data_IF_902749029223
#
_entry.id   IF_902749029223
#
_cell.length_a   1.000
_cell.length_b   1.000
_cell.length_c   1.000
_cell.angle_alpha   90.00
_cell.angle_beta   90.00
_cell.angle_gamma   90.00
#
_symmetry.space_group_name_H-M   'P 1'
#
loop_
_entity.id
_entity.type
_entity.pdbx_description
1 polymer ?
#
# COMPACT_ATOMS: atom_id res chain seq x y z
N UNK A 1 -5.07 22.20 58.01
CA UNK A 1 -4.60 20.93 58.66
C UNK A 1 -3.87 20.44 57.71
N UNK A 2 -2.36 20.46 57.80
CA UNK A 2 -1.89 20.01 56.93
C UNK A 2 -1.52 17.95 57.37
N UNK A 3 -1.43 17.26 56.23
CA UNK A 3 -1.02 16.27 56.78
C UNK A 3 -0.17 16.01 55.64
N UNK A 4 1.36 16.23 55.24
CA UNK A 4 2.41 15.67 54.72
C UNK A 4 2.38 14.12 55.14
N UNK A 5 2.34 12.99 53.60
CA UNK A 5 3.46 11.80 54.15
C UNK A 5 4.32 11.87 53.24
N UNK A 6 5.40 11.86 53.35
CA UNK A 6 6.68 11.28 52.42
C UNK A 6 6.59 9.85 52.38
N UNK A 7 7.03 9.48 51.45
CA UNK A 7 6.94 7.85 51.70
C UNK A 7 8.62 7.02 49.85
N UNK A 8 9.59 7.18 51.31
CA UNK A 8 10.53 6.61 50.30
C UNK A 8 10.59 5.38 49.66
N UNK A 9 10.44 5.34 47.93
CA UNK A 9 10.96 4.64 46.65
C UNK A 9 12.40 4.31 47.45
N UNK A 10 12.81 3.08 47.66
CA UNK A 10 14.02 2.43 47.42
C UNK A 10 14.30 1.89 46.20
N UNK A 11 15.58 2.71 45.84
CA UNK A 11 16.34 2.21 44.75
C UNK A 11 16.68 0.59 44.64
N UNK A 12 16.56 -0.39 43.82
CA UNK A 12 17.41 -1.41 44.40
C UNK A 12 18.66 -1.89 42.64
N UNK A 13 19.57 -1.42 42.31
CA UNK A 13 19.77 -1.52 41.43
C UNK A 13 20.25 -3.73 41.38
N UNK A 14 20.01 -3.94 40.21
CA UNK A 14 20.08 -5.23 40.21
C UNK A 14 20.89 -5.39 38.74
N UNK A 15 22.18 -5.64 38.35
CA UNK A 15 22.81 -6.09 37.40
C UNK A 15 23.12 -7.73 37.22
N UNK A 16 22.87 -8.18 36.13
CA UNK A 16 23.10 -9.17 35.72
C UNK A 16 23.24 -9.53 33.93
N UNK A 17 24.15 -9.02 33.33
CA UNK A 17 24.70 -9.62 32.65
C UNK A 17 24.95 -11.36 32.08
N UNK A 18 24.18 -11.71 30.97
CA UNK A 18 24.33 -13.03 31.46
C UNK A 18 24.13 -13.57 29.45
N UNK A 19 26.04 -13.80 29.26
CA UNK A 19 26.12 -13.85 28.37
C UNK A 19 26.08 -15.66 27.55
N UNK A 20 24.89 -16.16 26.68
CA UNK A 20 25.05 -16.89 25.95
C UNK A 20 26.47 -17.78 25.34
N UNK A 21 26.75 -18.91 26.05
CA UNK A 21 28.08 -19.73 25.24
C UNK A 21 27.33 -20.22 24.20
N UNK A 22 28.65 -20.27 23.51
CA UNK A 22 28.51 -20.74 21.72
C UNK A 22 28.43 -22.48 21.87
N UNK A 23 28.22 -22.84 21.30
CA UNK A 23 28.42 -24.58 20.85
C UNK A 23 28.91 -24.78 19.75
N UNK A 24 30.30 -25.14 19.74
CA UNK A 24 30.78 -25.57 18.59
C UNK A 24 30.01 -26.98 18.55
N UNK A 25 30.03 -26.97 17.01
CA UNK A 25 29.72 -28.05 16.42
C UNK A 25 30.84 -28.99 15.61
N UNK A 26 31.77 -29.78 15.79
CA UNK A 26 32.50 -30.22 15.06
C UNK A 26 31.71 -31.17 13.82
N UNK A 27 31.81 -30.49 12.49
CA UNK A 27 31.55 -32.01 11.61
C UNK A 27 32.66 -33.06 11.05
N UNK A 28 32.68 -34.06 11.45
CA UNK A 28 33.67 -34.95 11.17
C UNK A 28 33.42 -35.42 9.37
N UNK A 29 34.16 -35.34 9.07
CA UNK A 29 34.56 -35.77 7.61
C UNK A 29 34.28 -37.10 7.63
N UNK A 30 34.13 -37.78 6.44
CA UNK A 30 33.82 -39.06 5.93
C UNK A 30 34.60 -39.16 4.34
N UNK A 31 35.93 -40.08 3.91
CA UNK A 31 36.43 -39.63 3.01
C UNK A 31 36.42 -41.38 2.45
N UNK A 32 36.05 -41.13 1.03
CA UNK A 32 35.94 -42.73 0.52
C UNK A 32 34.99 -42.60 -0.60
N UNK A 33 34.77 -43.37 -1.62
CA UNK A 33 36.48 -43.24 -2.48
C UNK A 33 35.69 -43.62 -3.88
N UNK A 34 36.55 -43.12 -5.36
CA UNK A 34 36.40 -44.25 -6.41
C UNK A 34 35.42 -44.58 -7.18
N UNK A 35 35.21 -44.44 -8.59
CA UNK A 35 36.61 -44.79 -9.82
C UNK A 35 35.89 -43.51 -10.89
N UNK A 36 37.05 -44.00 -11.81
CA UNK A 36 36.76 -43.10 -12.86
C UNK A 36 36.19 -43.68 -13.88
N UNK A 37 35.13 -42.68 -14.33
CA UNK A 37 34.00 -43.10 -16.28
C UNK A 37 33.99 -41.80 -17.00
N UNK A 38 35.16 -41.66 -17.47
CA UNK A 38 35.53 -40.92 -18.70
C UNK A 38 34.00 -40.84 -20.09
N UNK A 39 33.32 -39.47 -19.65
CA UNK A 39 32.75 -39.20 -21.02
C UNK A 39 32.57 -37.87 -21.26
N UNK A 40 33.32 -37.36 -21.80
CA UNK A 40 33.47 -35.56 -21.42
C UNK A 40 32.24 -35.15 -22.74
N UNK A 41 31.65 -34.55 -21.92
CA UNK A 41 30.33 -34.17 -22.28
C UNK A 41 31.29 -32.31 -22.50
N UNK A 42 31.54 -31.81 -23.44
CA UNK A 42 31.63 -30.73 -23.41
C UNK A 42 30.55 -29.80 -22.69
N UNK A 43 31.07 -29.68 -21.38
CA UNK A 43 29.97 -28.71 -20.44
C UNK A 43 30.61 -27.45 -20.75
N UNK A 44 30.21 -26.70 -22.06
CA UNK A 44 30.36 -24.92 -22.18
C UNK A 44 29.94 -24.72 -20.55
N UNK A 45 30.93 -24.06 -20.10
CA UNK A 45 30.92 -23.26 -18.91
C UNK A 45 29.54 -22.02 -19.04
N UNK A 46 28.75 -22.66 -18.20
CA UNK A 46 27.82 -21.83 -18.22
C UNK A 46 28.11 -20.96 -16.85
N UNK A 47 28.15 -19.62 -17.66
CA UNK A 47 29.24 -18.33 -16.97
C UNK A 47 27.89 -17.90 -16.54
N UNK A 48 28.55 -18.59 -15.14
CA UNK A 48 27.44 -18.05 -13.81
C UNK A 48 27.90 -16.73 -13.72
N UNK A 49 27.01 -15.67 -14.10
CA UNK A 49 27.04 -14.50 -13.64
C UNK A 49 27.20 -14.59 -12.17
N UNK A 50 28.68 -14.40 -11.65
CA UNK A 50 28.55 -13.99 -10.41
C UNK A 50 28.57 -12.97 -9.69
N UNK A 51 27.23 -12.87 -8.90
CA UNK A 51 26.04 -11.92 -8.79
C UNK A 51 27.30 -10.84 -7.44
N UNK A 52 26.87 -9.35 -7.84
CA UNK A 52 28.16 -8.71 -6.63
C UNK A 52 26.84 -8.39 -5.96
N UNK A 53 27.54 -8.15 -4.38
CA UNK A 53 26.63 -6.90 -3.97
C UNK A 53 26.92 -5.56 -4.27
N UNK A 54 25.69 -5.02 -4.38
CA UNK A 54 25.27 -3.47 -5.45
C UNK A 54 25.88 -2.57 -4.42
N UNK A 55 26.83 -2.58 -3.31
CA UNK A 55 27.38 -1.49 -2.57
C UNK A 55 29.09 -1.30 -3.32
N UNK A 56 29.03 -0.30 -3.70
CA UNK A 56 30.49 0.18 -5.03
C UNK A 56 31.50 -0.42 -3.80
N UNK A 57 32.47 -1.08 -3.94
CA UNK A 57 33.57 -1.30 -3.44
C UNK A 57 34.10 -2.59 -2.78
N UNK A 58 32.67 -3.03 -2.75
CA UNK A 58 32.66 -4.44 -1.66
C UNK A 58 33.12 -5.59 -2.17
N UNK A 59 34.15 -5.97 -2.04
CA UNK A 59 35.17 -6.94 -2.19
C UNK A 59 34.19 -8.84 -2.02
N UNK A 60 33.01 -8.81 -1.76
CA UNK A 60 32.46 -9.54 -1.24
C UNK A 60 31.51 -10.06 -2.63
N UNK A 61 32.06 -11.01 -3.10
CA UNK A 61 31.20 -11.96 -4.17
C UNK A 61 30.28 -12.89 -3.24
N UNK A 62 28.92 -13.10 -3.88
CA UNK A 62 27.83 -14.04 -3.33
C UNK A 62 28.41 -15.27 -3.71
N UNK A 63 28.39 -16.55 -2.55
CA UNK A 63 28.91 -17.75 -2.73
C UNK A 63 27.34 -18.35 -2.38
N UNK A 64 26.18 -17.81 -1.67
CA UNK A 64 25.30 -18.15 -2.06
C UNK A 64 23.79 -17.22 -1.14
N UNK A 65 24.39 -16.65 -0.22
CA UNK A 65 23.24 -15.83 0.61
C UNK A 65 23.27 -14.38 0.71
N UNK A 66 23.12 -13.87 -0.38
CA UNK A 66 22.81 -12.67 -0.83
C UNK A 66 21.17 -11.96 -0.45
N UNK A 67 20.82 -11.10 0.19
CA UNK A 67 19.56 -10.41 0.12
C UNK A 67 19.25 -9.48 -0.41
N UNK A 68 17.98 -9.79 -1.30
CA UNK A 68 17.33 -8.28 -1.77
C UNK A 68 16.97 -7.03 -1.16
N UNK A 69 16.99 -5.74 -1.35
CA UNK A 69 16.49 -5.03 -1.24
C UNK A 69 15.09 -5.02 -1.06
N UNK A 70 14.23 -5.38 0.28
CA UNK A 70 12.58 -5.39 0.36
C UNK A 70 12.03 -4.25 -0.49
N UNK A 71 12.48 -3.04 -0.43
CA UNK A 71 11.65 -1.95 -1.27
C UNK A 71 11.71 -1.95 -2.98
N UNK A 72 12.89 -2.83 -3.29
CA UNK A 72 12.69 -2.59 -5.04
C UNK A 72 12.84 -3.77 -5.54
N UNK A 73 13.52 -4.76 -4.63
CA UNK A 73 13.73 -6.25 -4.66
C UNK A 73 14.68 -6.63 -6.44
N UNK A 74 15.55 -5.38 -6.24
CA UNK A 74 16.55 -5.15 -7.26
C UNK A 74 18.12 -5.20 -7.32
N UNK A 75 18.47 -4.80 -5.73
CA UNK A 75 19.45 -4.48 -5.79
C UNK A 75 19.91 -5.68 -4.57
N UNK A 76 20.80 -6.35 -4.56
CA UNK A 76 21.47 -7.66 -3.72
C UNK A 76 22.29 -6.97 -3.06
N UNK A 77 22.62 -7.37 -1.45
CA UNK A 77 23.34 -7.03 -0.46
C UNK A 77 24.23 -8.38 0.00
N UNK A 78 25.28 -8.44 0.54
CA UNK A 78 26.13 -9.34 1.11
C UNK A 78 25.80 -9.43 2.72
N UNK A 79 25.78 -8.23 3.31
CA UNK A 79 25.15 -8.33 4.94
C UNK A 79 24.42 -6.74 5.17
N UNK A 80 23.61 -6.44 5.79
CA UNK A 80 22.48 -5.33 6.52
C UNK A 80 23.93 -4.37 6.54
N UNK A 81 24.82 -4.23 7.00
CA UNK A 81 26.10 -3.31 6.73
C UNK A 81 26.20 -2.96 5.62
N UNK A 82 26.76 -3.16 4.34
CA UNK A 82 26.36 -3.40 2.69
C UNK A 82 24.97 -2.35 2.73
N UNK A 83 24.36 -2.96 3.20
CA UNK A 83 22.94 -2.07 2.73
C UNK A 83 22.57 -1.25 3.60
N UNK A 84 22.62 -1.01 4.76
CA UNK A 84 22.69 0.38 5.47
C UNK A 84 23.88 1.23 4.95
N UNK A 85 24.96 1.20 4.84
CA UNK A 85 25.86 1.87 4.21
C UNK A 85 25.18 2.41 3.02
N UNK A 86 24.87 1.62 1.60
CA UNK A 86 24.63 2.18 0.42
C UNK A 86 23.12 2.72 0.55
N UNK A 87 22.44 2.63 1.28
CA UNK A 87 20.84 3.15 1.76
C UNK A 87 20.80 4.56 1.28
N UNK A 88 21.58 5.58 1.75
CA UNK A 88 21.48 6.70 2.04
C UNK A 88 21.66 7.41 -0.13
N UNK A 89 22.61 6.22 -0.59
CA UNK A 89 22.11 7.03 -2.03
C UNK A 89 21.04 5.98 -2.71
N UNK A 90 21.00 4.50 -2.73
CA UNK A 90 20.35 3.71 -3.33
C UNK A 90 18.60 4.17 -2.72
N UNK A 91 18.56 4.95 -1.89
CA UNK A 91 17.51 5.56 -1.26
C UNK A 91 16.54 6.26 -2.29
N UNK A 92 17.70 7.46 -3.24
CA UNK A 92 17.04 7.93 -4.48
C UNK A 92 16.68 7.55 -5.81
N UNK A 93 17.34 6.42 -5.87
CA UNK A 93 17.10 5.55 -6.75
C UNK A 93 16.88 3.78 -6.55
N UNK A 94 16.17 4.02 -5.69
CA UNK A 94 15.09 2.72 -5.29
C UNK A 94 13.39 2.72 -5.80
N UNK A 95 13.52 1.97 -6.93
CA UNK A 95 12.08 1.70 -7.60
C UNK A 95 11.88 1.16 -6.52
N UNK A 96 11.28 1.42 -5.51
CA UNK A 96 10.20 0.86 -4.79
C UNK A 96 8.82 0.58 -4.65
N UNK A 97 8.45 -0.62 -4.62
CA UNK A 97 6.88 -1.51 -4.61
C UNK A 97 6.08 -0.60 -3.70
N UNK A 98 4.82 -0.27 -4.11
CA UNK A 98 3.67 -0.22 -3.51
C UNK A 98 3.29 -0.91 -1.99
N UNK A 99 2.88 0.39 -1.06
CA UNK A 99 2.56 -0.45 0.49
C UNK A 99 0.86 -0.51 -0.02
N UNK A 100 0.80 -2.28 0.26
CA UNK A 100 -0.22 -2.54 0.62
C UNK A 100 -0.74 -2.11 2.11
N UNK A 101 -2.08 -1.48 2.57
CA UNK A 101 -2.16 -0.95 3.67
C UNK A 101 -3.65 -1.13 3.83
N UNK A 102 -3.92 -1.93 5.29
CA UNK A 102 -5.18 -2.09 5.91
C UNK A 102 -5.58 -0.51 6.27
N UNK A 103 -7.09 -0.57 5.93
CA UNK A 103 -7.51 0.97 6.65
C UNK A 103 -8.20 0.58 7.63
N UNK A 104 -8.37 0.68 9.05
CA UNK A 104 -9.80 0.22 9.76
C UNK A 104 -10.18 1.18 10.43
N UNK A 105 -11.87 1.59 10.34
CA UNK A 105 -12.17 2.45 11.35
C UNK A 105 -12.51 2.22 13.06
N UNK A 106 -11.70 3.04 13.70
CA UNK A 106 -11.04 2.61 15.21
C UNK A 106 -13.19 3.90 15.79
N UNK A 107 -13.62 2.54 16.00
CA UNK A 107 -14.45 2.36 17.01
C UNK A 107 -14.88 1.82 18.18
N UNK A 108 -14.53 3.09 18.98
CA UNK A 108 -14.41 2.48 20.57
C UNK A 108 -15.38 1.35 21.18
N UNK A 109 -16.38 1.07 20.33
CA UNK A 109 -17.56 0.42 20.69
C UNK A 109 -18.18 -0.83 19.67
N UNK A 110 -17.20 -1.42 18.73
CA UNK A 110 -17.49 -2.40 17.99
C UNK A 110 -16.47 -3.54 17.84
N UNK A 111 -15.56 -4.13 18.88
CA UNK A 111 -14.65 -5.42 18.74
C UNK A 111 -15.26 -5.89 17.19
N UNK A 112 -16.39 -5.88 16.70
CA UNK A 112 -16.76 -7.23 15.60
C UNK A 112 -16.49 -6.96 13.67
N UNK A 113 -15.37 -7.28 13.14
CA UNK A 113 -15.10 -7.44 11.84
C UNK A 113 -15.79 -6.67 11.22
N UNK A 114 -15.61 -4.88 10.99
CA UNK A 114 -15.68 -4.30 10.26
C UNK A 114 -15.08 -4.38 8.79
N UNK A 115 -15.51 -4.17 7.82
CA UNK A 115 -14.76 -3.73 7.09
C UNK A 115 -13.26 -2.49 6.97
N UNK A 116 -12.64 -3.01 7.09
CA UNK A 116 -11.36 -2.05 6.55
C UNK A 116 -11.62 -1.72 4.74
N UNK A 117 -10.55 -0.77 4.18
CA UNK A 117 -10.19 -0.78 3.19
C UNK A 117 -9.49 -1.18 3.00
N UNK A 118 -8.74 -1.83 1.75
CA UNK A 118 -7.11 -1.97 1.37
C UNK A 118 -6.79 -1.28 0.92
N UNK A 119 -5.72 -0.47 0.43
CA UNK A 119 -5.18 0.66 -0.55
C UNK A 119 -3.77 0.57 -0.83
N UNK A 120 -3.62 0.17 -1.99
CA UNK A 120 -2.13 0.12 -2.20
C UNK A 120 -1.83 1.82 -3.20
N UNK A 121 -0.34 2.21 -1.76
CA UNK A 121 0.04 3.74 -2.02
C UNK A 121 1.48 3.48 -2.42
N UNK A 122 2.09 4.23 -3.45
CA UNK A 122 3.43 4.42 -3.93
C UNK A 122 4.06 4.86 -2.31
N UNK A 123 5.24 4.08 -2.75
CA UNK A 123 6.21 4.26 -1.40
C UNK A 123 6.62 5.38 -1.24
N UNK A 124 7.03 6.49 -2.31
CA UNK A 124 7.28 7.78 -1.98
C UNK A 124 6.44 8.58 -1.80
N UNK A 125 4.53 8.01 -1.68
CA UNK A 125 3.95 9.69 -1.75
C UNK A 125 3.92 9.92 -0.43
N UNK A 126 3.72 11.19 -0.38
CA UNK A 126 3.72 12.04 1.06
C UNK A 126 2.77 11.94 2.17
N UNK A 127 2.91 12.22 3.25
CA UNK A 127 1.75 12.09 3.94
C UNK A 127 0.12 12.92 3.23
N UNK A 128 0.54 13.89 2.65
CA UNK A 128 -0.17 14.91 2.38
C UNK A 128 -1.22 14.31 0.81
N UNK A 129 -0.34 13.53 0.22
CA UNK A 129 -1.10 12.64 -0.90
C UNK A 129 -1.66 11.57 -0.66
N UNK A 130 -1.37 10.54 0.68
CA UNK A 130 -1.97 9.54 1.01
C UNK A 130 -3.23 10.23 1.76
N UNK A 131 -3.14 11.39 2.70
CA UNK A 131 -4.41 11.77 3.18
C UNK A 131 -5.33 12.17 1.71
N UNK A 132 -4.71 13.24 0.81
CA UNK A 132 -5.82 13.16 -0.59
C UNK A 132 -6.76 11.77 -0.83
N UNK A 133 -5.49 10.90 -0.57
CA UNK A 133 -6.33 8.77 -1.22
C UNK A 133 -7.17 8.96 -0.38
N UNK A 134 -7.32 8.84 0.95
CA UNK A 134 -8.19 8.94 2.30
C UNK A 134 -9.38 9.17 2.07
N UNK A 135 -8.95 11.14 1.61
CA UNK A 135 -10.32 11.72 1.52
C UNK A 135 -11.05 11.71 0.89
N UNK A 136 -10.52 10.81 -0.62
CA UNK A 136 -11.62 10.31 -1.86
C UNK A 136 -12.17 9.53 -1.33
N UNK A 137 -11.70 8.30 -0.40
CA UNK A 137 -11.85 6.88 -0.11
C UNK A 137 -12.58 6.72 1.18
N UNK A 138 -12.48 7.47 2.28
CA UNK A 138 -13.07 7.20 3.52
C UNK A 138 -14.37 8.52 3.62
N UNK A 139 -15.28 8.52 4.02
CA UNK A 139 -16.34 9.29 4.48
C UNK A 139 -15.60 10.48 5.51
N UNK A 140 -16.19 11.72 5.01
CA UNK A 140 -16.02 13.21 5.47
C UNK A 140 -13.81 13.00 6.70
N UNK A 141 -13.36 13.26 5.46
CA UNK A 141 -11.87 14.01 5.85
C UNK A 141 -12.35 15.69 5.54
N UNK A 142 -12.25 15.88 7.10
CA UNK A 142 -12.16 18.02 6.77
C UNK A 142 -10.70 18.33 6.64
N UNK A 143 -10.47 19.24 6.68
CA UNK A 143 -8.89 19.69 6.08
C UNK A 143 -8.14 19.53 7.42
N UNK A 144 -8.13 19.24 8.82
CA UNK A 144 -7.88 19.16 9.97
C UNK A 144 -7.49 17.52 10.56
N UNK A 145 -6.53 17.32 9.73
CA UNK A 145 -6.05 15.66 10.08
C UNK A 145 -4.68 15.63 10.90
N UNK A 146 -4.44 14.91 11.40
CA UNK A 146 -3.31 14.36 11.72
C UNK A 146 -3.31 12.76 12.01
N UNK A 147 -1.53 12.38 11.49
CA UNK A 147 -1.09 11.32 11.83
C UNK A 147 -0.16 10.67 12.98
N UNK A 148 -0.33 10.01 13.78
CA UNK A 148 0.27 9.24 15.34
C UNK A 148 0.75 7.98 14.36
N UNK A 149 2.25 8.02 14.34
CA UNK A 149 3.07 6.89 14.20
C UNK A 149 3.38 6.13 15.13
N UNK A 150 3.26 4.71 15.76
CA UNK A 150 3.39 4.27 16.87
C UNK A 150 3.83 2.62 16.34
N UNK A 151 4.83 2.52 16.97
CA UNK A 151 5.40 0.72 16.71
C UNK A 151 4.49 -0.04 17.20
N UNK A 152 4.18 -1.24 16.71
CA UNK A 152 2.89 -2.14 16.84
C UNK A 152 3.35 -3.10 18.02
N UNK A 153 4.32 -3.30 18.58
CA UNK A 153 5.20 -3.88 19.39
C UNK A 153 3.98 -2.86 20.87
N UNK A 154 4.33 -1.34 20.76
CA UNK A 154 3.95 -0.43 21.99
C UNK A 154 1.97 -0.29 21.97
N UNK A 155 1.57 -1.32 20.74
CA UNK A 155 -0.17 -1.00 20.88
C UNK A 155 -1.11 -2.25 21.46
N UNK A 156 -0.17 -3.52 22.23
CA UNK A 156 -0.80 -4.31 23.27
C UNK A 156 -2.21 -3.59 24.03
N UNK A 157 -1.65 -2.16 24.55
CA UNK A 157 -2.81 -1.73 25.41
C UNK A 157 -4.56 -0.78 24.26
N UNK A 158 -5.24 -0.28 25.35
CA UNK A 158 -6.46 0.42 24.55
C UNK A 158 -6.03 1.65 24.32
N UNK A 159 -6.81 1.87 23.29
CA UNK A 159 -6.49 3.41 22.82
C UNK A 159 -6.26 4.75 23.38
N UNK A 160 -7.27 4.58 24.56
CA UNK A 160 -7.08 5.61 25.69
C UNK A 160 -5.61 5.75 26.53
N UNK A 161 -4.93 4.71 26.27
CA UNK A 161 -3.51 4.41 27.04
C UNK A 161 -2.46 3.74 25.85
N UNK A 162 -2.91 4.59 24.83
CA UNK A 162 -1.68 4.63 24.34
C UNK A 162 -0.92 5.25 24.33
N UNK A 163 0.72 4.49 23.89
CA UNK A 163 2.12 5.59 24.43
C UNK A 163 2.41 6.70 24.00
N UNK A 164 3.25 7.41 24.40
CA UNK A 164 3.64 8.66 23.57
C UNK A 164 4.08 8.12 22.08
N UNK A 165 3.39 8.85 21.00
CA UNK A 165 3.58 8.69 19.69
C UNK A 165 5.12 8.46 19.33
N UNK A 166 5.82 8.05 18.14
CA UNK A 166 6.86 8.21 18.17
C UNK A 166 7.09 9.69 16.77
N UNK A 167 6.37 9.89 16.33
CA UNK A 167 6.04 11.05 15.28
C UNK A 167 4.43 10.96 15.01
N UNK A 168 4.14 12.44 14.73
CA UNK A 168 2.77 13.02 14.54
C UNK A 168 2.78 14.33 13.09
N UNK A 169 2.61 13.79 12.28
CA UNK A 169 2.61 13.99 11.16
C UNK A 169 1.79 15.36 10.63
N UNK A 170 1.51 16.13 10.21
CA UNK A 170 0.33 17.19 10.11
C UNK A 170 0.46 17.87 8.60
N UNK A 171 -0.56 18.65 8.62
CA UNK A 171 -0.98 19.65 7.25
C UNK A 171 0.38 20.80 7.51
N UNK A 172 1.36 21.04 6.71
CA UNK A 172 2.22 22.61 7.00
C UNK A 172 0.94 23.99 7.27
N UNK A 173 1.89 24.88 8.24
CA UNK A 173 0.91 25.84 8.26
C UNK A 173 -0.56 25.85 9.20
N UNK A 174 -0.87 24.59 9.73
CA UNK A 174 -1.91 24.37 10.66
C UNK A 174 -1.32 24.37 12.23
N UNK A 175 -1.43 25.78 12.25
CA UNK A 175 -1.37 26.33 13.74
C UNK A 175 -2.39 26.12 14.53
N UNK A 176 -1.89 24.64 15.23
CA UNK A 176 -2.98 23.71 16.15
C UNK A 176 -2.61 24.47 16.97
N UNK A 177 -3.91 25.35 17.64
CA UNK A 177 -3.66 26.01 18.92
C UNK A 177 -4.02 24.48 19.78
N UNK A 178 -4.40 23.31 19.43
CA UNK A 178 -4.29 22.31 20.52
C UNK A 178 -3.01 21.59 20.98
N UNK A 179 -1.80 22.02 20.38
CA UNK A 179 -0.39 21.67 20.76
C UNK A 179 0.28 22.52 21.90
N UNK A 180 -0.24 23.79 21.80
CA UNK A 180 -0.11 25.35 23.12
C UNK A 180 -0.40 24.17 24.34
N UNK A 181 -1.08 23.32 24.10
CA UNK A 181 -1.74 22.67 25.47
C UNK A 181 -0.68 21.38 26.07
N UNK A 182 0.17 21.07 24.76
CA UNK A 182 1.02 19.66 25.01
C UNK A 182 2.86 20.78 24.37
N UNK A 183 3.09 21.31 25.51
CA UNK A 183 4.73 21.83 24.70
C UNK A 183 5.76 20.38 24.10
N UNK A 184 5.66 19.28 24.51
CA UNK A 184 6.17 18.28 24.62
C UNK A 184 6.34 17.14 23.35
N UNK A 185 4.91 17.76 22.97
CA UNK A 185 4.62 17.16 21.52
C UNK A 185 5.34 17.77 20.13
N UNK A 186 5.68 18.99 20.44
CA UNK A 186 6.72 19.72 19.19
C UNK A 186 7.61 18.98 18.76
N UNK A 187 8.66 18.32 19.14
CA UNK A 187 9.46 18.26 18.97
C UNK A 187 9.09 16.80 17.73
N UNK A 188 8.13 16.05 17.66
CA UNK A 188 7.73 15.27 17.17
C UNK A 188 6.81 15.48 15.64
N UNK A 189 6.70 16.69 15.60
CA UNK A 189 5.94 17.53 14.45
C UNK A 189 6.60 17.27 13.30
N UNK A 190 6.13 16.48 12.57
CA UNK A 190 6.48 16.37 11.17
C UNK A 190 5.45 17.04 10.21
N UNK A 191 6.00 17.28 9.09
CA UNK A 191 5.73 18.18 7.96
C UNK A 191 4.92 17.02 6.78
N UNK A 192 3.57 17.14 6.44
CA UNK A 192 2.84 15.98 5.68
C UNK A 192 3.64 15.64 3.83
N UNK A 193 3.73 17.15 3.70
CA UNK A 193 4.00 17.18 2.41
C UNK A 193 6.14 16.84 1.98
N UNK A 194 6.55 17.02 3.58
CA UNK A 194 7.86 16.35 3.41
C UNK A 194 8.24 15.27 3.73
N UNK A 195 7.70 14.55 4.28
CA UNK A 195 7.62 13.21 4.87
C UNK A 195 6.64 12.01 3.80
N UNK A 196 7.63 11.11 3.27
CA UNK A 196 6.51 9.81 2.73
C UNK A 196 6.68 8.87 3.56
N UNK A 197 5.58 7.58 2.50
CA UNK A 197 5.61 6.60 3.54
C UNK A 197 6.17 5.61 3.68
N UNK A 198 7.58 5.68 2.84
CA UNK A 198 8.92 5.26 3.26
C UNK A 198 9.78 5.71 4.06
N UNK A 199 9.47 6.74 4.57
CA UNK A 199 10.13 7.47 6.01
C UNK A 199 9.65 7.06 7.39
N UNK A 200 8.65 6.73 6.92
CA UNK A 200 8.10 5.85 8.50
C UNK A 200 8.16 4.31 8.21
N UNK A 201 7.48 3.50 7.20
CA UNK A 201 7.23 2.66 7.13
C UNK A 201 8.42 1.61 6.83
N UNK A 202 9.66 1.96 6.38
CA UNK A 202 10.86 1.55 6.21
C UNK A 202 11.98 2.29 7.28
N UNK A 203 11.97 1.38 7.94
CA UNK A 203 13.28 1.94 9.21
C UNK A 203 15.02 1.98 8.26
N UNK A 204 14.91 0.32 7.51
CA UNK A 204 16.42 0.36 6.52
C UNK A 204 15.67 -0.61 5.96
N UNK A 205 16.71 -0.95 4.15
CA UNK A 205 15.67 -1.67 3.59
C UNK A 205 15.94 -3.23 3.69
N UNK A 206 16.16 -3.66 4.78
CA UNK A 206 15.96 -5.47 5.13
C UNK A 206 14.99 -5.37 6.36
N UNK A 207 14.48 -4.13 7.11
CA UNK A 207 13.76 -4.35 8.45
C UNK A 207 12.87 -3.90 8.02
N UNK A 208 11.38 -4.47 7.80
CA UNK A 208 10.00 -3.50 7.59
C UNK A 208 9.51 -3.34 8.87
N UNK A 209 9.94 -1.97 9.34
CA UNK A 209 9.55 -1.69 10.32
C UNK A 209 7.35 -1.67 10.80
N UNK A 210 7.34 -2.82 11.86
CA UNK A 210 6.30 -2.65 12.13
C UNK A 210 5.62 -1.45 13.01
N UNK A 211 5.29 -0.67 12.00
CA UNK A 211 4.62 0.64 12.78
C UNK A 211 3.04 0.29 12.26
N UNK A 212 2.42 1.32 13.04
CA UNK A 212 1.01 1.93 12.79
C UNK A 212 0.57 3.36 12.76
N UNK A 213 -0.05 3.58 11.87
CA UNK A 213 -0.48 4.52 11.37
C UNK A 213 -1.28 4.92 11.88
N UNK A 214 -1.74 5.40 13.03
CA UNK A 214 -3.09 6.23 13.41
C UNK A 214 -3.67 7.73 12.88
N UNK A 215 -4.84 7.45 12.01
CA UNK A 215 -5.39 8.87 11.61
C UNK A 215 -6.17 9.26 11.84
N UNK A 216 -6.13 10.30 12.78
CA UNK A 216 -7.29 11.08 13.37
C UNK A 216 -7.93 12.35 12.12
N UNK A 217 -9.17 12.48 11.91
CA UNK A 217 -10.09 13.51 11.53
C UNK A 217 -10.74 13.94 12.26
N UNK A 218 -10.63 15.63 12.39
CA UNK A 218 -11.73 16.16 13.17
C UNK A 218 -13.03 17.15 12.27
N UNK A 219 -13.75 17.04 11.87
CA UNK A 219 -15.04 18.05 11.82
C UNK A 219 -16.11 18.51 12.75
N UNK A 220 -15.88 19.65 12.31
CA UNK A 220 -16.02 21.31 13.26
C UNK A 220 -17.24 21.23 13.00
N UNK A 221 -18.08 20.94 11.87
CA UNK A 221 -18.99 21.56 11.43
C UNK A 221 -20.29 20.11 12.28
N UNK A 222 -19.78 18.95 12.76
CA UNK A 222 -20.36 17.62 13.63
C UNK A 222 -19.94 17.70 14.78
N UNK A 223 -19.07 18.03 15.10
CA UNK A 223 -18.25 18.31 16.53
C UNK A 223 -17.37 16.38 16.71
N UNK A 224 -17.65 15.71 15.23
CA UNK A 224 -17.36 14.45 15.23
C UNK A 224 -15.65 14.73 14.61
N UNK A 225 -15.32 13.51 15.71
CA UNK A 225 -14.03 13.00 15.81
C UNK A 225 -14.03 11.78 14.81
N UNK A 226 -13.02 11.45 13.61
CA UNK A 226 -13.21 10.23 13.38
C UNK A 226 -11.78 9.49 13.52
N UNK A 227 -11.08 8.45 13.79
CA UNK A 227 -10.12 7.41 13.64
C UNK A 227 -10.06 6.40 13.73
N UNK A 228 -8.91 6.36 12.52
CA UNK A 228 -8.32 5.14 11.73
C UNK A 228 -7.33 4.65 11.98
N UNK A 229 -7.13 3.26 12.14
CA UNK A 229 -6.04 2.75 11.91
C UNK A 229 -5.64 2.45 10.56
N UNK A 230 -4.23 2.56 9.99
CA UNK A 230 -3.78 2.03 8.98
C UNK A 230 -2.24 0.72 9.35
N UNK A 231 -2.73 0.12 9.02
CA UNK A 231 -1.80 -1.70 8.97
C UNK A 231 -1.20 -1.63 7.76
N UNK A 232 0.40 -2.04 7.66
CA UNK A 232 1.27 -1.97 6.65
C UNK A 232 1.05 -4.15 6.45
N UNK A 233 0.19 -4.39 5.32
CA UNK A 233 -0.25 -5.77 4.74
C UNK A 233 0.83 -6.24 4.09
N UNK A 234 1.22 -5.83 3.20
CA UNK A 234 2.27 -6.32 1.80
C UNK A 234 2.54 -5.17 1.49
N UNK A 235 3.56 -5.68 0.06
CA UNK A 235 4.09 -5.03 -1.10
C UNK A 235 3.12 -5.66 -2.71
N UNK A 236 2.70 -4.57 -3.58
CA UNK A 236 2.26 -4.16 -4.54
C UNK A 236 3.23 -4.34 -5.42
N UNK A 237 3.27 -4.48 -6.83
CA UNK A 237 3.43 -3.60 -8.24
C UNK A 237 3.96 -2.26 -8.08
N UNK A 238 5.21 -1.58 -9.02
CA UNK A 238 5.29 -0.98 -8.76
C UNK A 238 4.08 0.43 -9.87
N UNK A 239 3.20 1.19 -9.11
CA UNK A 239 2.48 2.24 -9.88
C UNK A 239 2.52 3.30 -9.69
N UNK A 240 2.34 4.08 -10.30
CA UNK A 240 2.24 5.72 -10.37
C UNK A 240 0.72 5.85 -9.41
N UNK A 241 -0.24 5.39 -9.43
CA UNK A 241 -1.68 5.22 -9.16
C UNK A 241 -1.41 4.80 -7.74
N UNK A 242 -2.70 5.13 -6.56
CA UNK A 242 -3.44 5.02 -5.70
C UNK A 242 -4.12 3.98 -5.80
N UNK A 243 -4.42 2.57 -5.60
CA UNK A 243 -5.27 1.91 -5.93
C UNK A 243 -6.00 1.19 -4.85
N UNK A 244 -7.43 1.20 -4.75
CA UNK A 244 -7.97 1.32 -3.36
C UNK A 244 -8.58 0.06 -3.73
N UNK A 245 -8.71 -1.02 -3.49
CA UNK A 245 -9.60 -2.48 -3.41
C UNK A 245 -10.47 -2.14 -1.98
N UNK A 246 -11.66 -1.79 -2.71
CA UNK A 246 -12.76 -1.94 -1.48
C UNK A 246 -13.28 -3.25 -0.63
N UNK A 247 -12.95 -3.20 0.58
CA UNK A 247 -13.09 -3.89 1.17
C UNK A 247 -14.83 -3.10 1.68
N UNK A 248 -15.71 -3.68 2.33
CA UNK A 248 -17.21 -3.27 1.99
C UNK A 248 -17.68 -1.70 2.47
N UNK A 249 -18.06 -0.76 1.72
CA UNK A 249 -18.69 -0.01 2.04
C UNK A 249 -18.43 1.57 2.77
N UNK A 250 -18.64 2.52 2.16
CA UNK A 250 -18.33 3.98 2.66
C UNK A 250 -19.10 4.03 3.95
N UNK A 251 -18.66 4.31 5.38
CA UNK A 251 -19.47 4.85 6.56
C UNK A 251 -20.34 5.91 6.13
N UNK A 252 -22.24 5.59 6.46
CA UNK A 252 -22.81 6.73 6.08
C UNK A 252 -23.08 7.90 7.44
N UNK A 253 -22.23 8.95 6.94
CA UNK A 253 -21.58 10.41 7.89
C UNK A 253 -23.50 10.47 8.84
N UNK A 254 -24.43 10.21 8.18
CA UNK A 254 -25.89 11.12 8.58
C UNK A 254 -26.74 10.22 9.20
N UNK A 255 -26.37 8.68 9.67
CA UNK A 255 -27.11 8.12 10.25
C UNK A 255 -26.54 8.16 11.58
N UNK A 256 -27.48 8.33 12.66
CA UNK A 256 -27.20 8.48 13.83
C UNK A 256 -26.54 7.55 14.94
N UNK A 257 -25.68 8.11 15.93
CA UNK A 257 -25.48 6.92 16.99
C UNK A 257 -24.89 5.73 16.95
N UNK A 258 -24.29 5.50 15.75
CA UNK A 258 -23.49 4.01 15.56
C UNK A 258 -24.57 2.34 15.66
N UNK A 259 -26.01 2.51 16.38
CA UNK A 259 -26.61 1.51 16.18
C UNK A 259 -27.17 1.15 14.90
N UNK A 260 -27.10 1.90 14.09
CA UNK A 260 -28.26 1.92 13.42
C UNK A 260 -26.89 1.29 11.93
N UNK A 261 -26.08 1.54 11.95
CA UNK A 261 -25.11 0.62 10.99
C UNK A 261 -25.54 -1.30 11.33
N UNK A 262 -25.64 -1.65 12.01
CA UNK A 262 -25.85 -2.99 12.47
C UNK A 262 -27.34 -3.31 12.14
N UNK A 263 -28.42 -2.25 12.20
CA UNK A 263 -29.61 -2.42 11.41
C UNK A 263 -29.83 -2.09 10.31
N UNK A 264 -28.70 -1.85 9.57
CA UNK A 264 -28.48 -1.42 8.00
C UNK A 264 -28.36 -2.75 7.88
N UNK A 265 -27.31 -3.32 8.10
CA UNK A 265 -26.41 -4.77 8.02
C UNK A 265 -27.80 -6.19 7.94
N UNK A 266 -28.34 -6.13 9.02
CA UNK A 266 -29.24 -6.68 9.14
C UNK A 266 -30.43 -6.47 8.13
N UNK A 267 -30.76 -5.64 7.94
CA UNK A 267 -31.63 -5.05 7.19
C UNK A 267 -31.07 -6.13 5.51
N UNK A 268 -30.14 -5.58 5.24
CA UNK A 268 -29.47 -5.80 3.77
C UNK A 268 -29.73 -7.98 3.86
N UNK A 269 -29.07 -8.44 4.99
CA UNK A 269 -29.16 -9.63 5.49
C UNK A 269 -30.18 -10.75 5.46
N UNK A 270 -31.10 -9.79 6.13
CA UNK A 270 -32.45 -10.39 5.91
C UNK A 270 -33.37 -10.98 4.74
N UNK A 271 -33.85 -12.50 4.62
CA UNK A 271 -34.55 -12.77 3.54
C UNK A 271 -36.02 -11.38 3.33
N UNK A 272 -36.61 -11.34 4.15
CA UNK A 272 -37.49 -10.42 4.56
C UNK A 272 -37.90 -9.68 4.95
N UNK A 273 -37.21 -8.22 4.72
CA UNK A 273 -36.66 -7.07 5.82
C UNK A 273 -38.05 -6.40 6.49
N UNK A 274 -38.60 -6.01 7.26
CA UNK A 274 -39.16 -5.56 8.41
C UNK A 274 -39.66 -3.86 7.01
N UNK A 275 -40.74 -3.63 7.64
CA UNK A 275 -41.05 -2.19 6.95
C UNK A 275 -40.06 -0.81 7.69
N UNK A 276 -39.79 -0.97 8.82
CA UNK A 276 -38.67 -0.07 8.91
C UNK A 276 -37.11 -0.25 8.21
N UNK A 277 -36.98 -1.23 8.21
CA UNK A 277 -35.80 -2.40 7.43
C UNK A 277 -35.82 -1.72 5.99
N UNK A 278 -37.13 -2.00 5.20
CA UNK A 278 -37.15 -1.49 4.23
C UNK A 278 -36.61 0.07 3.76
N UNK A 279 -37.56 1.09 4.75
CA UNK A 279 -37.63 1.93 4.43
C UNK A 279 -35.70 2.52 5.17
N UNK A 280 -35.31 1.90 5.83
CA UNK A 280 -33.89 2.35 5.81
C UNK A 280 -32.90 2.00 4.58
N UNK A 281 -33.39 0.80 4.20
CA UNK A 281 -32.94 -0.02 2.79
C UNK A 281 -32.84 1.40 1.72
N UNK A 282 -34.43 1.88 1.42
CA UNK A 282 -34.72 2.59 0.51
C UNK A 282 -34.04 3.94 0.35
N UNK A 283 -34.09 4.66 1.50
CA UNK A 283 -33.14 6.14 2.51
C UNK A 283 -32.15 5.66 1.80
N UNK A 284 -31.28 4.42 2.78
CA UNK A 284 -29.69 4.15 1.87
C UNK A 284 -29.30 4.14 0.62
N UNK A 285 -29.95 3.27 -0.11
CA UNK A 285 -29.92 3.20 -1.54
C UNK A 285 -30.38 4.48 -2.49
N UNK A 286 -31.14 5.58 -2.19
CA UNK A 286 -31.65 6.48 -2.58
C UNK A 286 -30.45 8.12 -2.57
N UNK A 287 -29.42 7.87 -0.89
CA UNK A 287 -28.38 8.52 -0.47
C UNK A 287 -27.28 8.10 -1.49
N UNK A 288 -26.66 6.35 -1.67
CA UNK A 288 -25.69 6.55 -2.75
C UNK A 288 -25.92 6.91 -3.93
N UNK A 289 -27.28 6.80 -4.42
CA UNK A 289 -27.80 7.06 -6.12
C UNK A 289 -27.37 8.51 -6.08
N UNK A 290 -27.33 9.31 -5.02
CA UNK A 290 -27.34 11.14 -4.87
C UNK A 290 -25.96 11.22 -4.87
N UNK A 291 -25.11 10.70 -4.18
CA UNK A 291 -23.81 11.23 -3.54
C UNK A 291 -22.15 11.12 -4.35
N UNK A 292 -23.06 10.15 -5.63
CA UNK A 292 -22.13 10.65 -6.94
C UNK A 292 -23.64 9.78 -7.75
N UNK A 293 -23.27 10.43 -9.22
CA UNK A 293 -23.99 9.81 -9.96
C UNK A 293 -23.21 8.34 -10.56
N UNK A 294 -23.76 7.21 -10.57
CA UNK A 294 -23.24 6.07 -10.88
C UNK A 294 -21.96 6.32 -12.04
N UNK A 295 -22.77 6.92 -12.79
CA UNK A 295 -22.61 7.89 -14.25
C UNK A 295 -21.20 8.49 -13.86
N UNK A 296 -21.10 9.50 -13.11
CA UNK A 296 -19.86 9.80 -12.70
C UNK A 296 -18.67 9.33 -12.29
N UNK A 297 -18.87 8.63 -11.43
CA UNK A 297 -17.95 7.10 -10.81
C UNK A 297 -17.41 6.78 -12.08
N UNK A 298 -18.42 5.97 -12.99
CA UNK A 298 -18.60 5.28 -14.03
C UNK A 298 -17.81 5.54 -14.87
N UNK A 299 -17.96 7.31 -15.48
CA UNK A 299 -17.63 7.33 -16.13
C UNK A 299 -15.68 7.99 -16.04
N UNK A 300 -15.60 8.40 -14.54
CA UNK A 300 -14.00 8.38 -14.00
C UNK A 300 -13.43 7.19 -13.79
N UNK A 301 -14.17 6.20 -13.99
CA UNK A 301 -13.59 4.59 -13.83
C UNK A 301 -13.15 4.34 -15.36
N UNK A 302 -14.11 4.86 -16.18
CA UNK A 302 -14.20 4.38 -17.81
C UNK A 302 -13.23 5.21 -18.16
N UNK A 303 -12.78 6.64 -17.66
CA UNK A 303 -11.44 7.71 -18.02
C UNK A 303 -10.06 7.21 -17.71
N UNK A 304 -10.24 6.35 -16.52
CA UNK A 304 -9.08 5.48 -15.71
C UNK A 304 -8.69 4.30 -16.23
N UNK A 305 -10.02 3.25 -16.91
CA UNK A 305 -9.55 2.31 -17.72
C UNK A 305 -9.28 1.92 -18.98
N UNK A 306 -10.08 3.64 -19.99
CA UNK A 306 -9.63 3.84 -21.25
C UNK A 306 -8.13 4.04 -21.19
N UNK A 307 -7.41 4.94 -20.42
CA UNK A 307 -6.00 5.48 -19.76
C UNK A 307 -5.22 4.49 -19.86
N UNK A 308 -5.81 3.35 -19.06
CA UNK A 308 -4.96 2.32 -18.51
C UNK A 308 -4.45 1.53 -19.72
N UNK A 309 -5.70 1.07 -20.83
CA UNK A 309 -5.74 0.49 -22.11
C UNK A 309 -4.93 1.00 -23.00
N UNK A 310 -4.70 2.25 -23.31
CA UNK A 310 -3.83 3.17 -24.25
C UNK A 310 -2.02 3.17 -23.50
N UNK A 311 -2.32 3.36 -22.71
CA UNK A 311 -0.88 2.86 -21.57
C UNK A 311 -0.32 1.51 -22.18
N UNK A 312 -1.43 0.68 -21.64
CA UNK A 312 -0.50 -0.74 -21.92
C UNK A 312 -0.60 -0.65 -23.76
N UNK A 313 -1.53 -0.15 -24.18
CA UNK A 313 -1.63 -0.45 -25.70
C UNK A 313 0.17 0.02 -26.33
N UNK A 314 0.19 1.30 -25.81
CA UNK A 314 1.22 1.81 -26.76
C UNK A 314 3.07 1.01 -25.85
N UNK A 315 2.50 0.52 -24.65
CA UNK A 315 3.78 -0.06 -24.49
C UNK A 315 4.18 -1.51 -25.24
N UNK A 316 2.98 -2.17 -24.64
CA UNK A 316 2.85 -3.40 -26.02
C UNK A 316 3.51 -2.89 -27.53
N UNK A 317 3.25 -2.00 -28.34
CA UNK A 317 3.40 -1.47 -29.58
C UNK A 317 4.86 -1.16 -29.67
N UNK A 318 5.36 -0.32 -28.64
CA UNK A 318 6.75 -0.75 -28.56
C UNK A 318 7.50 -1.61 -28.41
N UNK A 319 6.99 -2.42 -27.57
CA UNK A 319 7.83 -4.07 -27.10
C UNK A 319 7.58 -4.96 -28.83
N UNK A 320 6.77 -4.87 -29.57
CA UNK A 320 6.63 -5.15 -30.80
C UNK A 320 7.43 -4.50 -31.44
N UNK A 321 7.23 -3.34 -31.97
CA UNK A 321 8.27 -3.01 -32.37
C UNK A 321 9.77 -2.77 -32.34
N UNK A 322 10.16 -2.75 -30.71
CA UNK A 322 11.21 -3.68 -30.44
C UNK A 322 11.61 -4.99 -30.78
N UNK A 323 10.78 -5.84 -30.92
CA UNK A 323 10.68 -7.44 -31.37
C UNK A 323 11.10 -7.43 -32.29
N UNK A 324 10.42 -6.71 -33.63
CA UNK A 324 10.37 -6.24 -35.00
C UNK A 324 12.01 -6.06 -35.52
N UNK A 325 12.68 -5.16 -35.17
CA UNK A 325 13.39 -4.46 -34.97
C UNK A 325 15.02 -5.64 -34.57
N UNK A 326 14.98 -6.38 -33.34
CA UNK A 326 15.81 -7.51 -33.28
C UNK A 326 15.42 -9.00 -34.15
N UNK A 327 14.34 -8.97 -34.55
CA UNK A 327 13.86 -9.85 -35.61
C UNK A 327 14.47 -9.57 -36.65
N UNK A 328 15.23 -8.26 -37.43
CA UNK A 328 15.61 -8.00 -38.90
C UNK A 328 17.10 -7.75 -38.36
N UNK A 329 17.44 -7.92 -37.05
CA UNK A 329 18.85 -7.70 -37.03
C UNK A 329 19.50 -8.91 -36.72
N UNK A 330 20.43 -9.47 -37.73
CA UNK A 330 21.25 -11.01 -37.60
C UNK A 330 22.27 -10.68 -35.92
N UNK A 331 21.56 -11.52 -35.42
CA UNK A 331 22.12 -12.52 -34.27
C UNK A 331 22.64 -12.06 -32.55
N UNK A 332 21.32 -11.84 -32.56
CA UNK A 332 21.45 -11.33 -31.01
C UNK A 332 20.41 -12.37 -30.17
N UNK A 333 21.14 -13.37 -29.32
CA UNK A 333 20.43 -14.08 -28.75
C UNK A 333 20.03 -13.63 -27.09
N UNK A 334 18.92 -12.95 -27.12
CA UNK A 334 18.46 -12.21 -25.85
C UNK A 334 17.18 -13.86 -25.03
N UNK A 335 17.53 -14.30 -23.88
CA UNK A 335 16.50 -14.66 -23.10
C UNK A 335 15.91 -14.18 -22.50
N UNK A 336 14.26 -14.32 -23.11
CA UNK A 336 13.31 -13.71 -22.10
C UNK A 336 12.97 -14.52 -21.17
N UNK A 337 12.38 -14.32 -20.16
CA UNK A 337 12.02 -15.46 -19.05
C UNK A 337 10.77 -14.55 -18.66
N UNK A 338 9.22 -15.08 -19.70
CA UNK A 338 8.13 -14.78 -19.19
C UNK A 338 7.94 -15.17 -18.05
N UNK A 339 7.16 -14.41 -17.15
CA UNK A 339 6.58 -14.91 -15.44
C UNK A 339 5.67 -15.52 -15.84
N UNK A 340 4.99 -16.56 -15.76
CA UNK A 340 3.54 -17.40 -16.24
C UNK A 340 2.07 -16.84 -15.51
N UNK A 341 2.49 -15.67 -14.93
CA UNK A 341 1.42 -15.18 -14.12
C UNK A 341 0.51 -14.60 -15.01
N UNK A 342 0.93 -13.69 -16.35
CA UNK A 342 0.25 -13.42 -17.42
C UNK A 342 -0.45 -14.41 -18.46
N UNK A 343 -0.20 -15.49 -18.39
CA UNK A 343 -0.99 -16.55 -19.26
C UNK A 343 -2.08 -17.06 -19.00
N UNK A 344 -2.57 -16.75 -17.80
CA UNK A 344 -3.93 -16.94 -17.76
C UNK A 344 -5.09 -16.03 -18.17
N UNK A 345 -4.72 -15.53 -18.82
CA UNK A 345 -5.98 -13.90 -18.98
C UNK A 345 -6.51 -15.06 -20.63
N UNK A 346 -7.47 -15.11 -20.47
CA UNK A 346 -8.86 -15.65 -21.25
C UNK A 346 -8.33 -15.31 -22.96
N UNK A 347 -7.28 -15.54 -23.28
CA UNK A 347 -7.59 -15.09 -24.92
C UNK A 347 -8.57 -15.42 -25.91
N UNK A 348 -9.65 -15.70 -25.00
CA UNK A 348 -10.82 -16.51 -26.19
C UNK A 348 -11.44 -14.84 -25.87
N UNK A 349 -11.48 -13.81 -25.09
CA UNK A 349 -12.45 -12.28 -25.31
C UNK A 349 -11.59 -12.01 -25.64
N UNK A 350 -10.14 -11.43 -26.18
CA UNK A 350 -9.95 -10.28 -26.72
C UNK A 350 -10.14 -10.54 -27.81
N UNK A 351 -10.09 -11.83 -28.93
CA UNK A 351 -10.82 -11.58 -29.81
C UNK A 351 -11.66 -10.92 -30.18
N UNK A 352 -12.99 -11.43 -29.30
CA UNK A 352 -14.29 -10.55 -29.75
C UNK A 352 -14.35 -9.38 -29.53
N UNK A 353 -13.35 -8.32 -28.88
CA UNK A 353 -13.04 -7.02 -28.08
C UNK A 353 -12.91 -6.40 -29.28
N UNK A 354 -12.33 -6.65 -30.29
CA UNK A 354 -12.07 -5.22 -31.02
C UNK A 354 -13.48 -4.76 -32.09
N UNK A 355 -14.11 -6.16 -32.29
CA UNK A 355 -15.63 -5.83 -33.18
C UNK A 355 -16.89 -5.16 -32.61
N UNK A 356 -16.95 -5.29 -30.95
CA UNK A 356 -17.64 -5.02 -30.02
C UNK A 356 -17.24 -3.48 -30.24
N UNK A 357 -15.98 -3.02 -30.05
CA UNK A 357 -15.51 -1.52 -30.06
C UNK A 357 -15.63 -0.89 -31.11
N UNK A 358 -15.67 -1.69 -32.39
CA UNK A 358 -15.84 -1.06 -33.50
C UNK A 358 -17.26 -0.58 -33.84
N UNK A 359 -18.03 -1.62 -33.48
CA UNK A 359 -19.48 -1.45 -33.25
C UNK A 359 -20.08 -0.21 -32.61
N UNK A 360 -19.63 -0.25 -31.64
CA UNK A 360 -19.85 0.75 -30.68
C UNK A 360 -19.65 2.31 -30.91
N UNK A 361 -18.52 2.21 -31.76
CA UNK A 361 -18.47 3.57 -32.29
C UNK A 361 -18.90 4.02 -33.31
N UNK A 362 -19.44 3.01 -34.70
CA UNK A 362 -20.13 3.52 -35.46
C UNK A 362 -21.88 3.79 -34.83
N UNK A 363 -22.22 3.54 -33.69
CA UNK A 363 -23.33 3.25 -33.15
C UNK A 363 -23.26 5.24 -32.47
N UNK A 364 -22.09 5.39 -31.97
CA UNK A 364 -22.28 6.50 -31.39
C UNK A 364 -22.05 7.47 -32.39
N UNK A 365 -21.30 7.23 -33.75
CA UNK A 365 -20.85 8.55 -34.88
C UNK A 365 -22.60 8.48 -35.40
N UNK A 366 -23.09 7.57 -35.56
CA UNK A 366 -24.78 7.32 -36.11
C UNK A 366 -25.28 8.56 -35.14
N UNK A 367 -25.42 8.34 -33.89
CA UNK A 367 -25.97 9.24 -32.59
C UNK A 367 -25.37 10.63 -32.93
N UNK A 368 -24.54 10.95 -33.00
CA UNK A 368 -23.84 12.43 -33.25
C UNK A 368 -24.42 12.54 -34.82
N UNK A 369 -24.34 12.19 -35.82
CA UNK A 369 -25.00 12.16 -37.00
C UNK A 369 -26.65 13.18 -37.12
N UNK A 370 -26.95 11.85 -36.57
CA UNK A 370 -28.34 12.11 -36.47
C UNK A 370 -28.97 13.76 -35.39
N UNK A 371 -28.46 13.41 -34.01
CA UNK A 371 -28.22 14.70 -33.21
C UNK A 371 -27.85 16.07 -33.73
N UNK A 372 -26.78 16.09 -34.85
CA UNK A 372 -26.33 17.57 -35.28
C UNK A 372 -27.01 18.01 -36.80
N UNK A 373 -27.58 16.52 -37.38
CA UNK A 373 -28.36 17.22 -38.64
C UNK A 373 -29.78 18.20 -38.54
N UNK A 374 -29.68 19.14 -38.34
CA UNK A 374 -30.78 20.38 -38.50
C UNK A 374 -31.23 19.77 -40.05
N UNK A 375 -32.72 19.39 -40.06
CA UNK A 375 -33.46 19.28 -41.46
C UNK A 375 -34.13 20.77 -42.21
N UNK A 376 -33.10 21.33 -43.23
CA UNK A 376 -33.67 22.54 -43.93
C UNK A 376 -34.61 22.44 -44.57
N UNK A 377 -35.89 22.36 -44.58
CA UNK A 377 -36.82 22.35 -45.16
C UNK A 377 -36.82 23.60 -45.88
N UNK A 378 -36.85 23.18 -47.15
CA UNK A 378 -37.14 24.26 -48.39
C UNK A 378 -38.61 24.59 -48.70
#
# INVERSE_FOLDING_TARGET
MDLAEDSPYTTMDGNAASAPAEKEMQHRSNSGGMMDGIMGKDRLDEDVSEERCSRSGCPSRFKKDGFNCKECQSQMYCSNVCAERHWPEHKLTCECLNYVLSIDMCFERYRNNRPGCIMSCPARATFEDFYQALSISLPCLEPIYRFYIFDRGQINAAISHYPRPEKIITRPGSSSSVLDYRPDLRPLLGDSQRICLIDVLCKHPYEQSQKIIHYICHNRRIQKTWQYMTLFIDRAPISPFLLMWSGAFRCIEDYGKGQNFMTLRLAYEASEPTQEQRELLSWYESIEASKATREGINQTLSRIRSFIRTVLFEVTKEMVEVQRKKSSSTTIKVHIVYNECEAQFNMGQWESTPNEIELRKEEQMARCVKDNTTEVTY
#
